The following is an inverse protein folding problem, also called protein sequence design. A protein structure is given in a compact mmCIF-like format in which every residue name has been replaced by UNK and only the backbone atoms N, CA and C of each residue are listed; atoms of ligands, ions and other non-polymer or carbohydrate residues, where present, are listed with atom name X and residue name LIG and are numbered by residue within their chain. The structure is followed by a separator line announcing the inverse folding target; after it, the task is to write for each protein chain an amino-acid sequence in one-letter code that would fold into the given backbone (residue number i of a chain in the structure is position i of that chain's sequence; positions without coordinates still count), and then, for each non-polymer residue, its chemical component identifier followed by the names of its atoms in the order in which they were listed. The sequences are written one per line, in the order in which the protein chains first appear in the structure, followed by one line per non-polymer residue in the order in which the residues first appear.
data_IF_173874161235
#
_entry.id   IF_173874161235
#
_cell.length_a   1.000
_cell.length_b   1.000
_cell.length_c   1.000
_cell.angle_alpha   90.00
_cell.angle_beta   90.00
_cell.angle_gamma   90.00
#
_symmetry.space_group_name_H-M   'P 1'
#
loop_
_entity.id
_entity.type
_entity.pdbx_description
1 polymer ?
#
# COMPACT_ATOMS: atom_id res chain seq x y z
N UNK A 1 -43.88 -27.76 23.30
CA UNK A 1 -42.92 -26.33 22.65
C UNK A 1 -42.09 -25.65 22.83
N UNK A 2 -41.14 -26.51 23.03
CA UNK A 2 -39.45 -26.21 22.76
C UNK A 2 -38.79 -26.99 21.53
N UNK A 3 -39.55 -27.66 20.74
CA UNK A 3 -38.52 -28.27 19.49
C UNK A 3 -38.37 -26.89 18.25
N UNK A 4 -38.65 -25.48 18.33
CA UNK A 4 -38.76 -24.77 17.59
C UNK A 4 -37.35 -23.59 17.45
N UNK A 5 -36.75 -23.44 18.63
CA UNK A 5 -36.07 -22.79 19.32
C UNK A 5 -34.89 -23.38 19.28
N UNK A 6 -34.36 -24.52 19.01
CA UNK A 6 -33.10 -25.45 18.90
C UNK A 6 -32.57 -25.13 17.26
N UNK A 7 -33.77 -24.94 16.65
CA UNK A 7 -33.34 -24.64 14.67
C UNK A 7 -33.14 -24.01 14.37
N UNK A 8 -33.20 -22.80 14.82
CA UNK A 8 -33.21 -20.86 14.75
C UNK A 8 -31.65 -21.00 15.00
N UNK A 9 -31.41 -21.43 16.37
CA UNK A 9 -29.79 -21.16 17.00
C UNK A 9 -29.04 -22.26 16.10
N UNK A 10 -29.24 -23.33 16.23
CA UNK A 10 -28.10 -24.34 14.74
C UNK A 10 -28.06 -23.84 13.37
N UNK A 11 -29.10 -23.07 12.44
CA UNK A 11 -29.50 -22.57 11.64
C UNK A 11 -28.40 -20.85 11.39
N UNK A 12 -28.42 -20.33 12.59
CA UNK A 12 -27.50 -18.71 13.08
C UNK A 12 -26.23 -18.91 12.98
N UNK A 13 -26.45 -20.33 13.94
CA UNK A 13 -24.31 -20.60 14.25
C UNK A 13 -23.91 -21.03 12.48
N UNK A 14 -24.42 -21.92 11.96
CA UNK A 14 -23.78 -22.83 11.03
C UNK A 14 -24.00 -21.18 9.96
N UNK A 15 -24.84 -20.09 9.86
CA UNK A 15 -24.67 -18.52 8.78
C UNK A 15 -23.56 -18.40 9.38
N UNK A 16 -23.38 -18.29 10.83
CA UNK A 16 -22.42 -17.22 11.11
C UNK A 16 -21.06 -18.01 11.10
N UNK A 17 -20.51 -19.12 11.09
CA UNK A 17 -19.68 -20.09 10.60
C UNK A 17 -19.67 -20.08 9.03
N UNK A 18 -20.45 -20.21 8.10
CA UNK A 18 -20.33 -20.43 7.26
C UNK A 18 -20.07 -18.74 6.23
N UNK A 19 -20.14 -17.43 6.70
CA UNK A 19 -19.85 -16.03 6.53
C UNK A 19 -18.22 -16.17 7.31
N UNK A 20 -18.08 -16.41 8.24
CA UNK A 20 -16.42 -16.44 8.86
C UNK A 20 -15.60 -17.51 8.11
N UNK A 21 -16.31 -18.38 7.92
CA UNK A 21 -15.35 -19.01 6.54
C UNK A 21 -15.07 -18.45 4.96
N UNK A 22 -16.43 -17.72 4.89
CA UNK A 22 -16.21 -16.95 3.35
C UNK A 22 -15.30 -15.62 3.83
N UNK A 23 -15.46 -15.10 4.75
CA UNK A 23 -14.79 -13.93 4.99
C UNK A 23 -13.05 -14.17 4.97
N UNK A 24 -12.78 -15.91 5.82
CA UNK A 24 -11.45 -16.01 5.83
C UNK A 24 -10.88 -16.43 4.47
N UNK A 25 -11.83 -17.18 3.60
CA UNK A 25 -11.17 -17.09 2.24
C UNK A 25 -11.29 -15.96 1.01
N UNK A 26 -11.43 -14.52 2.07
CA UNK A 26 -11.09 -13.49 1.21
C UNK A 26 -9.98 -12.56 1.98
N UNK A 27 -9.31 -13.16 3.01
CA UNK A 27 -8.23 -12.73 3.94
C UNK A 27 -6.88 -12.97 3.00
N UNK A 28 -6.87 -12.22 2.15
CA UNK A 28 -5.26 -12.08 1.55
C UNK A 28 -4.19 -11.87 2.49
N UNK A 29 -3.02 -12.80 2.71
CA UNK A 29 -2.11 -12.22 3.53
C UNK A 29 -1.47 -11.16 3.16
N UNK A 30 -1.12 -10.07 4.37
CA UNK A 30 -0.76 -9.11 4.40
C UNK A 30 0.38 -8.52 3.72
N UNK A 31 0.77 -7.62 2.37
CA UNK A 31 1.48 -8.30 1.94
C UNK A 31 1.84 -6.57 0.91
N UNK A 32 2.58 -5.97 0.65
CA UNK A 32 3.11 -5.34 -0.04
C UNK A 32 4.91 -4.92 0.45
N UNK A 33 5.48 -4.20 -0.56
CA UNK A 33 6.65 -3.53 -0.61
C UNK A 33 6.90 -2.93 1.09
N UNK A 34 7.51 -3.84 2.11
CA UNK A 34 6.22 -3.75 3.24
C UNK A 34 6.41 -2.73 3.61
N UNK A 35 5.30 -2.22 4.79
CA UNK A 35 5.06 -1.22 5.60
C UNK A 35 6.34 -0.70 6.15
N UNK A 36 6.81 -1.58 6.70
CA UNK A 36 8.42 -1.30 7.67
C UNK A 36 8.73 -0.26 6.30
N UNK A 37 9.58 -0.95 5.56
CA UNK A 37 10.37 -0.44 4.24
C UNK A 37 9.60 1.11 4.03
N UNK A 38 8.62 1.24 3.61
CA UNK A 38 7.97 2.50 3.34
C UNK A 38 8.14 3.48 4.78
N UNK A 39 7.93 2.93 5.86
CA UNK A 39 8.07 4.20 7.04
C UNK A 39 9.31 3.87 7.27
N UNK A 40 10.64 3.33 7.47
CA UNK A 40 11.61 3.58 6.99
C UNK A 40 12.44 4.83 6.26
N UNK A 41 11.96 4.68 4.96
CA UNK A 41 12.19 5.61 3.95
C UNK A 41 11.79 7.58 4.60
N UNK A 42 10.72 7.35 5.19
CA UNK A 42 9.80 8.60 6.03
C UNK A 42 10.81 9.21 7.10
N UNK A 43 11.54 7.94 7.84
CA UNK A 43 12.02 8.24 9.31
C UNK A 43 13.73 8.63 8.63
N UNK A 44 14.36 7.78 7.61
CA UNK A 44 15.37 8.10 7.31
C UNK A 44 15.48 9.84 6.66
N UNK A 45 14.49 9.98 5.96
CA UNK A 45 14.14 11.08 5.16
C UNK A 45 13.81 12.80 6.35
N UNK A 46 13.12 12.32 7.55
CA UNK A 46 11.86 13.09 7.72
C UNK A 46 12.88 14.50 8.35
N UNK A 47 14.11 13.95 9.26
CA UNK A 47 14.70 15.77 10.51
C UNK A 47 15.25 16.13 9.45
N UNK A 48 16.04 15.82 8.12
CA UNK A 48 16.86 17.04 7.08
C UNK A 48 16.23 16.92 5.52
N UNK A 49 15.18 16.23 5.38
CA UNK A 49 14.30 16.59 3.95
C UNK A 49 12.86 16.50 4.53
N UNK A 50 11.91 16.05 5.19
CA UNK A 50 10.37 16.22 5.16
C UNK A 50 10.39 17.42 5.71
N UNK A 51 10.79 17.39 7.07
CA UNK A 51 10.70 18.45 8.64
C UNK A 51 10.97 20.13 7.16
N UNK A 52 12.13 20.17 7.12
CA UNK A 52 12.54 21.24 6.44
C UNK A 52 11.56 21.99 5.45
N UNK A 53 11.09 20.86 4.80
CA UNK A 53 9.59 21.33 3.95
C UNK A 53 8.51 21.75 4.52
N UNK A 54 7.98 20.75 5.41
CA UNK A 54 6.89 21.26 6.27
C UNK A 54 7.20 22.35 6.76
N UNK A 55 8.21 22.95 7.63
CA UNK A 55 7.91 24.30 8.23
C UNK A 55 8.85 25.68 7.20
N UNK A 56 9.14 24.86 5.52
CA UNK A 56 9.00 25.85 4.63
C UNK A 56 7.15 26.50 4.60
N UNK A 57 6.65 26.02 4.53
CA UNK A 57 5.54 26.22 4.12
C UNK A 57 4.35 26.43 5.33
N UNK A 58 4.48 25.72 6.43
CA UNK A 58 4.17 26.01 7.90
C UNK A 58 4.78 26.54 9.17
N UNK A 59 5.81 27.55 8.86
CA UNK A 59 6.51 28.19 9.71
C UNK A 59 6.58 28.44 11.01
N UNK A 60 5.23 28.05 11.64
CA UNK A 60 5.00 28.52 13.03
C UNK A 60 4.58 26.83 13.49
N UNK A 61 4.65 25.74 12.85
CA UNK A 61 4.40 24.31 13.18
C UNK A 61 4.94 23.90 14.40
N UNK A 62 4.67 23.75 15.69
CA UNK A 62 5.66 23.24 17.06
C UNK A 62 5.89 22.12 16.63
N UNK A 63 6.59 21.39 17.83
CA UNK A 63 6.99 20.10 17.61
C UNK A 63 5.77 18.71 17.87
N UNK A 64 5.24 18.91 18.65
CA UNK A 64 3.60 18.16 18.74
C UNK A 64 2.88 18.31 17.14
N UNK A 65 2.74 19.66 16.70
CA UNK A 65 2.23 19.16 15.36
C UNK A 65 2.97 18.73 14.43
N UNK A 66 4.52 18.83 14.50
CA UNK A 66 4.98 18.26 13.44
C UNK A 66 5.13 16.42 13.79
N UNK A 67 5.31 15.67 15.07
CA UNK A 67 5.28 15.21 15.70
C UNK A 67 3.71 14.57 15.02
N UNK A 68 2.47 14.90 14.69
CA UNK A 68 1.49 14.92 14.27
C UNK A 68 1.52 15.00 12.72
N UNK A 69 2.31 15.92 12.04
CA UNK A 69 2.70 15.33 10.92
C UNK A 69 3.39 13.93 10.68
N UNK A 70 4.07 13.70 11.39
CA UNK A 70 4.85 12.61 11.14
C UNK A 70 4.05 11.35 10.87
N UNK A 71 2.83 11.19 11.94
CA UNK A 71 2.14 10.50 11.32
C UNK A 71 1.24 10.08 10.31
N UNK A 72 0.53 11.02 9.81
CA UNK A 72 0.23 11.53 8.28
C UNK A 72 1.11 11.57 7.00
N UNK A 73 2.31 11.52 7.31
CA UNK A 73 3.24 11.01 6.24
C UNK A 73 3.49 9.60 6.30
N UNK A 74 3.80 9.19 7.61
CA UNK A 74 3.58 7.57 7.72
C UNK A 74 2.10 6.99 6.52
N UNK A 75 0.92 7.68 7.15
CA UNK A 75 -0.05 7.48 6.38
C UNK A 75 -0.27 7.75 5.28
N UNK A 76 0.36 8.74 4.16
CA UNK A 76 0.70 8.74 2.96
C UNK A 76 1.43 7.60 2.48
N UNK A 77 2.63 7.46 2.88
CA UNK A 77 3.24 6.27 2.41
C UNK A 77 2.49 4.57 2.33
N UNK A 78 1.96 4.60 3.28
CA UNK A 78 1.06 3.37 3.22
C UNK A 78 -0.39 3.37 2.56
N UNK A 79 -0.90 4.31 2.07
CA UNK A 79 -2.42 4.29 2.15
C UNK A 79 -2.86 3.83 -0.04
N UNK A 80 -1.48 3.75 -0.52
CA UNK A 80 -1.60 3.13 -1.68
C UNK A 80 -1.55 1.79 -1.51
N UNK A 81 -1.31 1.27 -0.74
CA UNK A 81 -0.84 -0.24 -0.48
C UNK A 81 -2.15 -1.21 0.48
N UNK A 82 -3.56 -0.67 0.40
CA UNK A 82 -4.67 -0.82 1.12
C UNK A 82 -5.63 -1.97 0.81
N UNK A 83 -5.01 -2.15 -0.56
CA UNK A 83 -5.72 -3.93 -1.14
C UNK A 83 -5.36 -5.49 -0.55
N UNK A 84 -3.80 -4.82 -0.08
CA UNK A 84 -3.68 -6.08 0.94
C UNK A 84 -4.33 -6.61 2.29
N UNK A 85 -4.92 -5.39 2.77
CA UNK A 85 -5.45 -5.65 3.97
C UNK A 85 -7.41 -5.97 3.76
N UNK A 86 -7.80 -6.66 4.85
CA UNK A 86 -9.46 -6.66 4.68
C UNK A 86 -9.99 -5.35 4.62
N UNK A 87 -10.72 -5.95 3.73
CA UNK A 87 -11.63 -4.65 3.13
C UNK A 87 -10.87 -3.33 2.20
N UNK A 88 -9.84 -3.22 1.98
CA UNK A 88 -9.14 -2.71 0.96
C UNK A 88 -9.78 -3.08 -0.01
N UNK A 89 -9.72 -1.92 -1.10
CA UNK A 89 -9.84 -2.16 -2.56
C UNK A 89 -8.83 -2.53 -3.20
N UNK A 90 -8.85 -3.37 -4.27
CA UNK A 90 -8.08 -3.84 -5.46
C UNK A 90 -8.08 -2.85 -6.28
N UNK A 91 -9.20 -2.04 -6.42
CA UNK A 91 -8.90 -0.96 -8.02
C UNK A 91 -8.48 0.14 -7.60
N UNK A 92 -8.61 0.28 -5.60
CA UNK A 92 -7.89 1.84 -5.55
C UNK A 92 -6.57 1.84 -5.95
N UNK A 93 -5.90 0.56 -5.14
CA UNK A 93 -4.37 -0.06 -5.44
C UNK A 93 -3.85 0.15 -6.51
N UNK A 94 -4.57 -0.79 -7.70
CA UNK A 94 -4.17 -1.05 -8.97
C UNK A 94 -4.49 0.77 -9.77
N UNK A 95 -5.54 1.81 -9.39
CA UNK A 95 -5.33 3.14 -10.22
C UNK A 95 -4.11 4.15 -9.44
N UNK A 96 -4.05 3.79 -8.10
CA UNK A 96 -2.52 4.54 -7.74
C UNK A 96 -1.28 4.09 -8.01
N UNK A 97 -1.29 2.77 -8.54
CA UNK A 97 0.17 2.25 -8.86
C UNK A 97 0.40 2.03 -10.50
N UNK A 98 -0.41 1.98 -11.27
CA UNK A 98 -0.86 1.69 -12.71
C UNK A 98 -1.46 2.96 -13.32
N UNK A 99 -2.27 3.64 -12.66
CA UNK A 99 -2.73 4.84 -13.80
C UNK A 99 -2.88 6.24 -13.38
N UNK A 100 -1.90 7.23 -14.25
CA UNK A 100 -1.38 8.36 -13.34
C UNK A 100 -1.35 8.61 -11.81
N UNK A 101 -0.12 7.83 -11.85
CA UNK A 101 0.54 6.95 -10.52
C UNK A 101 1.30 8.99 -10.03
N UNK A 102 1.89 9.43 -11.20
CA UNK A 102 2.43 10.42 -10.65
C UNK A 102 1.29 11.94 -10.54
N UNK A 103 0.54 11.94 -11.41
CA UNK A 103 -0.49 12.89 -11.04
C UNK A 103 -1.42 12.63 -10.03
N UNK A 104 -1.76 11.57 -9.64
CA UNK A 104 -2.40 11.28 -8.15
C UNK A 104 -1.52 12.06 -7.04
N UNK A 105 -0.29 11.40 -6.75
CA UNK A 105 0.20 12.44 -6.15
C UNK A 105 1.37 13.67 -6.12
N UNK A 106 1.08 13.77 -7.23
CA UNK A 106 0.85 15.54 -7.14
C UNK A 106 -0.27 16.51 -6.81
N UNK A 107 -1.27 15.69 -6.88
CA UNK A 107 -2.69 16.15 -6.63
C UNK A 107 -3.43 16.67 -5.28
N UNK A 108 -2.87 15.21 -4.48
CA UNK A 108 -2.08 15.41 -3.36
C UNK A 108 -1.71 16.49 -2.56
N UNK A 109 -0.58 16.85 -3.36
CA UNK A 109 0.12 17.68 -2.90
C UNK A 109 -0.61 19.54 -3.14
N UNK A 110 -1.17 19.28 -4.25
CA UNK A 110 -1.81 20.41 -4.88
C UNK A 110 -3.04 20.66 -4.23
N UNK A 111 -3.80 19.82 -4.14
CA UNK A 111 -5.43 19.76 -2.46
C UNK A 111 -5.00 19.96 -1.44
N UNK A 112 -3.54 19.82 -0.58
CA UNK A 112 -2.98 20.01 0.79
C UNK A 112 -3.49 21.47 1.16
N UNK A 113 -4.27 21.35 2.23
CA UNK A 113 -4.71 22.58 2.92
C UNK A 113 -3.95 22.92 4.02
N UNK A 114 -4.00 22.02 4.75
CA UNK A 114 -2.96 22.16 6.22
C UNK A 114 -1.87 21.59 6.33
N UNK A 115 -0.84 21.35 7.56
CA UNK A 115 0.31 20.73 8.24
C UNK A 115 0.24 19.09 7.37
N UNK A 116 -0.98 19.01 8.18
CA UNK A 116 -0.72 17.26 8.23
C UNK A 116 -1.40 16.84 6.75
N UNK A 117 -2.36 17.37 6.19
CA UNK A 117 -2.39 17.16 4.71
C UNK A 117 -1.10 17.15 3.74
N UNK A 118 -0.95 17.84 3.74
CA UNK A 118 0.79 18.33 2.94
C UNK A 118 1.94 17.37 3.84
N UNK A 119 2.16 16.88 4.75
CA UNK A 119 2.67 15.82 5.68
C UNK A 119 2.13 14.69 4.97
N UNK A 120 0.90 14.36 4.86
CA UNK A 120 -0.04 12.58 4.35
C UNK A 120 0.85 12.93 2.78
N UNK A 121 0.69 13.44 1.84
CA UNK A 121 0.97 14.22 0.29
C UNK A 121 2.32 13.86 0.47
N UNK A 122 3.82 14.35 0.62
CA UNK A 122 4.35 14.16 1.02
C UNK A 122 5.18 12.53 1.08
N UNK A 123 4.23 11.95 2.51
CA UNK A 123 4.37 10.22 2.43
C UNK A 123 3.99 10.03 1.07
N UNK A 124 2.93 9.96 0.12
CA UNK A 124 2.35 9.45 -0.72
C UNK A 124 3.48 9.64 -2.05
N UNK A 125 4.13 10.95 -2.02
CA UNK A 125 5.38 10.88 -2.88
C UNK A 125 6.44 9.91 -2.81
N UNK A 126 6.28 9.61 -1.07
CA UNK A 126 7.89 8.97 -1.04
C UNK A 126 7.65 7.34 -1.45
N UNK A 127 6.24 7.13 -0.92
CA UNK A 127 5.58 5.65 -1.68
C UNK A 127 6.26 5.38 -2.78
N UNK A 128 5.66 6.82 -4.09
CA UNK A 128 5.89 6.71 -5.28
C UNK A 128 7.39 6.17 -5.96
N UNK A 129 8.07 7.23 -5.14
CA UNK A 129 9.78 6.97 -5.13
C UNK A 129 10.41 5.46 -4.72
N UNK A 130 9.82 4.78 -3.16
CA UNK A 130 9.93 3.76 -2.74
C UNK A 130 9.63 2.48 -3.64
N UNK A 131 8.45 2.83 -4.41
CA UNK A 131 8.00 1.26 -5.36
C UNK A 131 9.23 1.20 -6.76
N UNK A 132 8.92 2.46 -7.07
CA UNK A 132 9.54 3.05 -8.56
C UNK A 132 10.88 2.04 -8.69
N UNK A 133 12.02 2.28 -7.53
CA UNK A 133 12.80 1.77 -7.49
C UNK A 133 12.93 0.36 -6.69
N UNK A 134 12.30 0.15 -5.89
CA UNK A 134 12.55 -1.13 -4.98
C UNK A 134 12.06 -2.09 -5.57
N UNK A 135 10.97 -2.12 -6.84
CA UNK A 135 10.27 -2.65 -7.50
C UNK A 135 11.03 -3.33 -8.40
N UNK A 136 11.74 -2.30 -9.48
CA UNK A 136 12.41 -2.42 -10.37
C UNK A 136 14.31 -2.66 -9.67
N UNK A 137 14.49 -2.49 -9.11
CA UNK A 137 16.40 -2.56 -8.85
C UNK A 137 15.93 -4.03 -8.11
N UNK A 138 15.10 -4.16 -7.05
CA UNK A 138 15.32 -5.19 -5.86
C UNK A 138 14.52 -6.36 -6.37
N UNK A 139 12.87 -6.41 -6.20
CA UNK A 139 12.33 -7.19 -5.84
C UNK A 139 11.87 -8.14 -6.87
N UNK A 140 11.90 -7.46 -8.57
CA UNK A 140 11.65 -8.35 -9.43
C UNK A 140 12.64 -8.92 -10.23
N UNK A 141 14.04 -8.68 -9.47
CA UNK A 141 15.49 -9.20 -9.60
C UNK A 141 15.56 -10.28 -8.58
N UNK A 142 15.20 -9.97 -6.87
CA UNK A 142 15.27 -11.05 -6.33
C UNK A 142 14.28 -12.44 -6.41
N UNK A 143 13.23 -12.38 -7.06
CA UNK A 143 12.27 -13.15 -6.82
C UNK A 143 13.07 -14.77 -8.05
N UNK A 144 13.41 -14.26 -9.01
CA UNK A 144 13.83 -14.83 -9.68
C UNK A 144 15.20 -16.12 -9.47
N UNK A 145 15.89 -15.16 -8.37
CA UNK A 145 16.85 -15.53 -7.46
C UNK A 145 16.66 -16.36 -6.15
N UNK A 146 15.43 -16.26 -5.79
CA UNK A 146 15.29 -16.73 -4.64
C UNK A 146 14.13 -18.01 -4.91
N UNK A 147 13.66 -18.23 -5.82
CA UNK A 147 12.64 -19.35 -6.46
C UNK A 147 12.90 -19.12 -7.85
N UNK A 148 13.71 -20.36 -8.06
CA UNK A 148 14.59 -21.03 -9.40
C UNK A 148 13.53 -21.66 -10.29
N UNK A 149 12.02 -22.34 -10.06
CA UNK A 149 11.24 -22.40 -10.94
C UNK A 149 10.99 -21.31 -11.58
N UNK A 150 10.42 -20.27 -10.81
CA UNK A 150 10.30 -18.62 -11.51
C UNK A 150 11.02 -17.89 -12.83
N UNK A 151 12.46 -18.53 -11.90
CA UNK A 151 13.61 -17.90 -13.07
C UNK A 151 13.32 -18.71 -14.32
N UNK A 152 12.86 -20.19 -14.30
CA UNK A 152 13.23 -20.69 -15.74
C UNK A 152 11.54 -20.80 -16.40
N UNK A 153 10.52 -19.87 -16.12
CA UNK A 153 9.41 -19.61 -16.61
C UNK A 153 9.56 -18.55 -16.90
N UNK A 154 9.73 -17.10 -16.28
CA UNK A 154 9.76 -15.60 -16.79
C UNK A 154 11.13 -15.60 -17.21
N UNK A 155 12.36 -15.79 -16.70
CA UNK A 155 13.62 -15.37 -17.22
C UNK A 155 14.33 -14.84 -15.20
N UNK A 156 15.19 -13.18 -15.90
CA UNK A 156 15.64 -12.97 -14.43
C UNK A 156 15.11 -11.85 -13.96
N UNK A 157 14.20 -11.72 -14.77
CA UNK A 157 12.91 -10.12 -13.66
C UNK A 157 11.19 -10.80 -13.74
N UNK A 158 11.06 -10.94 -12.48
CA UNK A 158 9.72 -11.56 -12.57
C UNK A 158 8.97 -10.81 -11.52
N UNK A 159 8.06 -10.08 -12.47
CA UNK A 159 7.16 -8.71 -11.79
C UNK A 159 5.79 -9.19 -10.52
N UNK A 160 5.44 -8.41 -9.88
CA UNK A 160 3.90 -8.93 -9.22
C UNK A 160 2.92 -9.38 -10.41
N UNK A 161 3.12 -8.78 -11.37
CA UNK A 161 1.80 -9.82 -12.33
C UNK A 161 2.39 -11.40 -12.66
N UNK A 162 3.13 -11.62 -12.81
CA UNK A 162 3.76 -12.91 -12.87
C UNK A 162 3.49 -13.71 -11.91
N UNK A 163 3.93 -13.48 -10.57
CA UNK A 163 3.75 -13.71 -9.78
C UNK A 163 3.48 -13.22 -8.35
N UNK A 164 2.45 -13.15 -8.33
CA UNK A 164 2.00 -11.84 -6.97
C UNK A 164 2.79 -13.14 -5.54
N UNK A 165 2.19 -13.74 -5.27
CA UNK A 165 3.00 -14.75 -4.40
C UNK A 165 4.12 -14.52 -3.48
N UNK A 166 5.22 -14.48 -4.94
CA UNK A 166 6.73 -15.33 -4.67
C UNK A 166 6.85 -13.61 -4.90
N UNK A 167 6.75 -12.82 -5.56
CA UNK A 167 6.62 -11.34 -5.08
C UNK A 167 6.57 -10.86 -3.59
N UNK A 168 5.47 -10.92 -3.17
CA UNK A 168 5.06 -10.40 -2.17
C UNK A 168 5.74 -11.36 -0.50
N UNK A 169 6.07 -12.29 -1.00
CA UNK A 169 7.21 -13.12 -0.18
C UNK A 169 8.19 -12.70 0.18
N UNK A 170 8.78 -12.54 -1.20
CA UNK A 170 10.58 -11.33 -1.49
C UNK A 170 10.11 -10.09 -0.48
N UNK A 171 9.59 -9.39 -0.33
CA UNK A 171 9.37 -8.05 0.10
C UNK A 171 9.41 -8.66 1.66
N UNK A 172 8.30 -9.20 1.84
CA UNK A 172 8.46 -9.54 3.09
C UNK A 172 9.47 -10.20 3.67
N UNK A 173 10.46 -10.82 3.23
CA UNK A 173 11.79 -11.26 3.75
C UNK A 173 12.49 -10.12 3.99
N UNK A 174 12.88 -9.24 3.19
CA UNK A 174 13.51 -7.94 3.22
C UNK A 174 12.57 -7.36 4.46
N UNK A 175 11.87 -7.06 4.83
CA UNK A 175 11.43 -6.30 5.73
C UNK A 175 11.71 -7.12 7.17
N UNK A 176 11.76 -8.14 7.29
CA UNK A 176 11.69 -9.33 8.51
C UNK A 176 13.29 -8.95 8.68
N UNK A 177 14.05 -9.46 7.81
CA UNK A 177 15.74 -9.20 7.42
C UNK A 177 16.56 -8.00 8.17
N UNK A 178 15.79 -6.83 7.64
CA UNK A 178 15.79 -5.56 7.75
C UNK A 178 15.66 -5.13 9.56
N UNK A 179 14.20 -4.99 10.22
CA UNK A 179 13.83 -5.53 11.46
C UNK A 179 15.24 -6.13 12.10
N UNK A 180 15.11 -7.32 11.41
CA UNK A 180 15.90 -8.25 12.28
C UNK A 180 18.26 -7.56 12.77
N UNK A 181 18.01 -6.41 11.50
CA UNK A 181 19.43 -5.91 11.50
C UNK A 181 19.62 -4.85 12.05
N UNK A 182 18.44 -4.43 12.96
CA UNK A 182 18.18 -3.27 13.60
C UNK A 182 18.05 -1.51 12.74
N UNK A 183 18.41 -2.28 11.50
CA UNK A 183 18.48 -1.13 10.30
C UNK A 183 16.93 0.05 10.27
N UNK A 184 15.79 -0.23 10.88
CA UNK A 184 14.62 -0.02 11.23
C UNK A 184 14.64 0.57 12.22
N UNK A 185 14.60 2.09 12.80
CA UNK A 185 14.60 2.86 14.07
C UNK A 185 13.59 2.02 15.03
N UNK A 186 14.27 1.36 16.12
CA UNK A 186 13.02 0.12 17.09
C UNK A 186 12.07 1.81 17.09
N UNK A 187 12.88 2.78 17.29
CA UNK A 187 12.25 3.82 18.46
C UNK A 187 10.73 4.47 17.28
N UNK A 188 10.69 5.00 16.08
CA UNK A 188 9.95 5.13 15.19
C UNK A 188 8.58 4.28 15.62
N UNK A 189 8.80 3.04 15.23
CA UNK A 189 8.13 1.37 15.77
C UNK A 189 7.78 1.75 17.10
N UNK A 190 8.33 1.86 18.17
CA UNK A 190 8.47 2.28 19.53
C UNK A 190 7.42 3.09 19.55
N UNK A 191 7.62 4.32 19.22
CA UNK A 191 6.81 5.80 19.48
C UNK A 191 5.63 6.16 18.64
N UNK A 192 5.70 5.31 17.42
CA UNK A 192 4.83 5.94 16.60
C UNK A 192 3.86 4.17 15.85
N UNK A 193 2.87 3.48 16.79
CA UNK A 193 2.64 2.78 16.58
C UNK A 193 1.03 3.52 15.71
N UNK A 194 1.36 3.43 14.40
CA UNK A 194 -0.16 3.50 13.65
C UNK A 194 0.36 4.64 12.94
N UNK A 195 -0.75 5.28 12.12
CA UNK A 195 -0.46 5.48 11.06
C UNK A 195 -2.24 7.07 11.20
N UNK A 196 -2.08 8.05 10.57
CA UNK A 196 -3.00 8.95 10.39
C UNK A 196 -3.32 9.17 8.84
N UNK A 197 -4.36 9.17 8.48
CA UNK A 197 -5.21 9.25 6.69
C UNK A 197 -6.02 10.34 7.16
N UNK A 198 -5.50 11.40 5.94
CA UNK A 198 -6.18 12.36 5.49
C UNK A 198 -7.11 12.20 4.48
N UNK A 199 -8.05 11.40 4.80
CA UNK A 199 -9.74 11.29 4.28
C UNK A 199 -9.97 11.89 3.38
N UNK A 200 -10.52 13.34 3.85
CA UNK A 200 -10.58 14.14 2.92
C UNK A 200 -9.70 15.20 1.67
N UNK A 201 -8.36 14.82 1.95
CA UNK A 201 -7.68 14.94 0.98
C UNK A 201 -7.54 13.94 -0.27
N UNK A 202 -7.31 12.98 0.46
CA UNK A 202 -7.40 11.32 -0.39
C UNK A 202 -8.88 11.71 -1.15
N UNK A 203 -10.00 11.68 -0.93
CA UNK A 203 -11.24 11.82 -1.76
C UNK A 203 -11.07 12.97 -2.96
N UNK A 204 -10.73 14.27 -2.65
CA UNK A 204 -10.48 15.15 -3.45
C UNK A 204 -8.89 14.71 -4.58
N UNK A 205 -8.03 14.57 -3.96
CA UNK A 205 -7.02 14.21 -5.03
C UNK A 205 -7.48 12.71 -6.06
N UNK A 206 -7.85 12.06 -5.30
CA UNK A 206 -8.40 10.82 -6.24
C UNK A 206 -9.63 10.84 -7.11
N UNK A 207 -10.32 12.15 -6.92
CA UNK A 207 -11.44 12.47 -7.45
C UNK A 207 -11.05 13.29 -8.98
N UNK A 208 -9.99 14.40 -8.85
CA UNK A 208 -9.25 14.97 -9.70
C UNK A 208 -8.63 14.20 -10.10
N UNK A 209 -7.96 13.23 -9.98
CA UNK A 209 -7.42 12.34 -10.61
C UNK A 209 -7.87 11.30 -11.79
N UNK A 210 -9.05 10.77 -10.85
CA UNK A 210 -10.15 9.40 -11.92
C UNK A 210 -11.13 9.82 -11.94
N UNK A 211 -11.56 11.23 -11.83
CA UNK A 211 -13.22 11.49 -11.81
C UNK A 211 -13.76 9.88 -10.95
N UNK A 212 -13.37 9.64 -9.87
CA UNK A 212 -14.39 8.83 -9.10
C UNK A 212 -14.13 9.11 -7.15
N UNK A 213 -14.85 8.78 -6.75
CA UNK A 213 -15.02 8.82 -5.33
C UNK A 213 -13.85 7.92 -4.42
N UNK A 214 -14.16 7.93 -2.87
CA UNK A 214 -13.44 6.96 -2.44
C UNK A 214 -14.75 5.79 -2.10
N UNK A 215 -16.01 6.40 -2.02
CA UNK A 215 -17.07 5.76 -1.62
C UNK A 215 -17.77 4.80 -3.09
N UNK A 216 -16.86 4.89 -4.30
CA UNK A 216 -17.57 4.30 -5.21
C UNK A 216 -16.37 2.78 -5.30
N UNK A 217 -14.81 2.86 -4.47
CA UNK A 217 -14.31 2.09 -4.62
C UNK A 217 -14.03 1.10 -3.09
N UNK A 218 -14.88 1.56 -2.32
CA UNK A 218 -15.24 1.21 -1.32
C UNK A 218 -16.23 1.21 -0.16
N UNK A 219 -16.87 -0.04 -0.27
CA UNK A 219 -17.99 -0.49 0.49
C UNK A 219 -17.88 0.83 2.29
N UNK A 220 -16.52 0.69 3.34
CA UNK A 220 -16.62 1.27 3.98
C UNK A 220 -14.77 1.33 4.44
N UNK A 221 -14.56 2.45 4.06
CA UNK A 221 -13.10 2.94 4.14
C UNK A 221 -12.74 2.62 5.40
N UNK A 222 -13.32 2.89 6.25
CA UNK A 222 -12.69 3.01 7.95
C UNK A 222 -13.08 1.75 8.57
N UNK A 223 -13.55 0.57 7.70
CA UNK A 223 -13.95 -0.93 7.96
C UNK A 223 -12.19 -1.41 6.99
N UNK A 224 -11.63 -0.91 6.16
CA UNK A 224 -10.41 -1.47 5.74
C UNK A 224 -9.25 -0.52 6.41
N UNK A 225 -9.49 0.88 7.04
CA UNK A 225 -8.37 1.55 7.73
C UNK A 225 -8.36 0.79 8.80
N UNK A 226 -9.33 0.44 9.85
CA UNK A 226 -9.28 -0.34 11.21
C UNK A 226 -8.85 -1.09 11.12
N UNK A 227 -8.90 -2.57 9.92
CA UNK A 227 -8.35 -3.62 9.26
C UNK A 227 -6.98 -3.12 9.41
N UNK A 228 -6.49 -2.69 9.04
CA UNK A 228 -5.21 -2.11 8.03
C UNK A 228 -4.12 -1.99 9.13
N UNK A 229 -4.97 -0.66 10.16
CA UNK A 229 -4.42 -0.25 11.06
C UNK A 229 -4.04 -1.60 12.11
N UNK A 230 -5.43 -2.64 12.96
CA UNK A 230 -5.22 -4.03 13.41
C UNK A 230 -4.09 -5.06 12.93
N UNK A 231 -3.61 -4.90 11.21
CA UNK A 231 -2.82 -5.51 11.22
C UNK A 231 -0.87 -5.39 11.41
N UNK A 232 -0.68 -4.24 11.21
CA UNK A 232 0.42 -3.26 11.59
C UNK A 232 0.69 -3.84 12.91
N UNK A 233 -0.15 -3.38 13.88
CA UNK A 233 -0.13 -3.25 15.25
C UNK A 233 -0.34 -4.25 15.87
N UNK A 234 -0.62 -5.33 15.38
CA UNK A 234 -0.95 -6.70 15.75
C UNK A 234 -1.02 -7.62 15.77
N UNK A 235 -0.76 -8.18 14.09
CA UNK A 235 -0.48 -9.02 13.17
C UNK A 235 1.59 -9.51 13.01
N UNK A 236 1.87 -8.04 12.27
CA UNK A 236 2.77 -7.99 12.36
C UNK A 236 3.77 -8.57 13.05
N UNK A 237 3.84 -8.24 14.23
CA UNK A 237 4.77 -8.68 15.38
C UNK A 237 4.44 -10.11 16.34
N UNK A 238 3.54 -10.23 16.28
CA UNK A 238 2.82 -11.79 16.38
C UNK A 238 3.90 -12.71 15.07
N UNK A 239 3.48 -12.25 13.43
CA UNK A 239 3.55 -12.98 12.59
C UNK A 239 5.43 -13.43 12.61
N UNK A 240 5.94 -11.89 13.17
CA UNK A 240 7.50 -12.14 13.20
C UNK A 240 8.48 -12.94 14.38
N UNK A 241 7.20 -12.77 15.35
CA UNK A 241 7.76 -14.14 16.65
C UNK A 241 7.52 -15.61 15.85
N UNK A 242 6.58 -15.69 15.30
CA UNK A 242 6.35 -16.96 14.22
C UNK A 242 7.08 -17.25 13.61
N UNK A 243 7.92 -16.52 12.89
CA UNK A 243 8.90 -16.43 11.81
C UNK A 243 9.82 -16.91 12.60
N UNK A 244 10.59 -16.11 13.71
CA UNK A 244 12.09 -16.63 14.67
C UNK A 244 11.49 -18.09 14.77
N UNK A 245 10.68 -18.41 15.03
CA UNK A 245 10.13 -19.57 15.86
C UNK A 245 10.78 -21.09 14.77
N UNK A 246 9.79 -20.07 13.49
CA UNK A 246 10.08 -21.50 12.30
C UNK A 246 11.47 -21.65 11.71
N UNK A 247 12.12 -20.19 11.27
CA UNK A 247 13.09 -19.95 10.64
C UNK A 247 14.51 -20.02 11.18
N UNK A 248 14.69 -19.91 12.58
CA UNK A 248 15.84 -19.75 13.55
C UNK A 248 17.10 -20.48 12.98
N UNK A 249 17.10 -21.19 13.03
CA UNK A 249 17.99 -22.11 11.80
C UNK A 249 18.62 -21.53 10.51
N UNK A 250 17.49 -21.53 9.95
CA UNK A 250 18.04 -20.72 8.12
C UNK A 250 18.15 -19.19 8.36
N UNK A 251 17.60 -18.74 9.63
CA UNK A 251 18.20 -17.04 9.90
C UNK A 251 19.67 -17.33 10.31
N UNK A 252 19.95 -17.79 11.49
CA UNK A 252 21.59 -17.82 11.96
C UNK A 252 22.32 -18.12 11.18
N UNK A 253 21.80 -19.03 9.95
CA UNK A 253 22.92 -19.59 8.63
C UNK A 253 23.42 -18.85 8.02
N UNK A 254 22.18 -18.05 7.82
CA UNK A 254 22.29 -16.75 6.83
C UNK A 254 23.04 -15.37 7.13
N UNK A 255 22.96 -15.10 8.92
CA UNK A 255 22.93 -14.26 9.79
C UNK A 255 22.83 -14.61 10.67
N UNK A 256 24.65 -14.78 10.97
CA UNK A 256 24.90 -15.28 11.99
C UNK A 256 24.81 -14.48 13.41
N UNK A 257 25.32 -13.38 13.77
CA UNK A 257 24.97 -11.85 13.77
C UNK A 257 23.48 -12.19 14.61
N UNK A 258 22.86 -12.44 14.07
CA UNK A 258 21.34 -12.55 14.86
C UNK A 258 21.08 -12.84 15.98
N UNK A 259 20.43 -12.56 17.08
CA UNK A 259 19.19 -12.52 18.21
C UNK A 259 18.33 -12.49 18.15
N UNK A 260 17.18 -13.57 18.73
CA UNK A 260 16.20 -13.21 18.91
C UNK A 260 15.57 -11.87 19.24
N UNK A 261 15.92 -11.09 19.93
CA UNK A 261 15.77 -9.78 20.57
C UNK A 261 16.03 -9.08 19.35
N UNK A 262 17.00 -9.18 18.26
CA UNK A 262 16.96 -8.23 17.21
C UNK A 262 15.70 -8.35 16.26
N UNK A 263 15.56 -9.30 15.84
CA UNK A 263 14.35 -10.37 15.37
C UNK A 263 12.87 -9.96 15.38
N UNK A 264 12.80 -10.13 16.84
CA UNK A 264 11.49 -9.78 17.48
C UNK A 264 11.20 -8.68 17.99
N UNK A 265 10.64 -7.03 17.26
CA UNK A 265 10.07 -6.19 18.24
C UNK A 265 8.84 -6.47 18.21
N UNK A 266 8.52 -5.53 19.56
CA UNK A 266 7.28 -5.27 20.31
C UNK A 266 6.78 -4.31 20.19
N UNK A 267 5.76 -4.27 19.10
CA UNK A 267 5.01 -2.99 19.22
C UNK A 267 4.18 -2.58 20.60
N UNK A 268 4.45 -1.73 21.40
CA UNK A 268 3.06 -1.67 22.70
C UNK A 268 2.38 -0.59 22.61
N UNK A 269 1.19 -1.01 21.96
CA UNK A 269 -0.04 -0.12 21.77
C UNK A 269 0.18 0.68 23.46
N UNK A 270 0.22 0.25 24.68
CA UNK A 270 0.40 1.53 25.58
C UNK A 270 1.12 2.69 25.07
N UNK A 271 2.25 2.43 24.48
CA UNK A 271 2.95 3.64 24.06
C UNK A 271 2.38 4.46 22.76
N UNK A 272 1.73 3.90 21.86
CA UNK A 272 1.05 4.71 20.78
C UNK A 272 -0.26 5.75 21.89
N UNK A 273 -0.85 4.54 23.09
CA UNK A 273 -2.08 5.30 23.91
C UNK A 273 -1.67 6.74 24.65
N UNK A 274 -0.26 6.50 25.03
CA UNK A 274 0.45 7.42 25.46
C UNK A 274 0.79 8.95 24.75
N UNK A 275 1.27 8.47 23.45
CA UNK A 275 1.78 9.23 22.89
C UNK A 275 0.61 10.31 22.12
N UNK A 276 -0.54 9.86 21.62
CA UNK A 276 -1.34 9.80 20.76
C UNK A 276 -2.64 10.25 21.42
N UNK A 277 -3.11 9.81 22.51
CA UNK A 277 -4.23 9.68 23.05
C UNK A 277 -5.31 8.46 22.60
N UNK A 278 -6.27 8.41 23.03
CA UNK A 278 -7.45 7.63 23.11
C UNK A 278 -8.44 7.68 21.58
N UNK A 279 -8.51 9.06 21.33
CA UNK A 279 -9.70 9.75 20.36
C UNK A 279 -8.87 9.00 18.80
N UNK A 280 -7.83 8.61 18.30
CA UNK A 280 -7.41 8.05 17.21
C UNK A 280 -8.46 6.59 17.10
N UNK A 281 -9.23 6.17 18.50
CA UNK A 281 -10.20 5.14 18.09
C UNK A 281 -11.41 5.68 17.55
N UNK A 282 -11.45 6.03 16.12
CA UNK A 282 -12.80 6.10 15.43
C UNK A 282 -13.57 4.51 16.14
N UNK A 283 -14.16 4.76 17.06
CA UNK A 283 -14.59 3.18 17.74
C UNK A 283 -14.76 2.39 16.55
N UNK A 284 -14.14 0.70 16.39
CA UNK A 284 -14.29 0.22 15.27
C UNK A 284 -15.92 -0.57 16.16
N UNK A 285 -17.06 -0.39 15.15
CA UNK A 285 -17.44 -0.87 15.39
C UNK A 285 -18.10 -2.26 15.52
N UNK A 286 -19.02 -3.08 16.54
CA UNK A 286 -19.07 -4.29 16.87
C UNK A 286 -19.07 -5.67 15.56
N UNK A 287 -18.51 -5.01 14.46
CA UNK A 287 -18.46 -5.73 13.77
C UNK A 287 -16.68 -6.04 13.39
N UNK A 288 -15.65 -4.82 13.60
CA UNK A 288 -14.05 -5.45 14.23
C UNK A 288 -13.92 -5.43 15.08
N UNK A 289 -14.93 -5.70 16.35
CA UNK A 289 -14.56 -6.53 17.45
C UNK A 289 -14.91 -8.06 17.50
N UNK A 290 -15.96 -8.33 16.51
CA UNK A 290 -15.97 -10.00 15.91
C UNK A 290 -14.98 -10.29 15.57
N UNK A 291 -14.43 -9.05 14.35
CA UNK A 291 -13.61 -9.90 13.31
C UNK A 291 -12.74 -9.70 13.64
N UNK A 292 -11.68 -8.72 15.14
CA UNK A 292 -10.82 -9.40 16.05
C UNK A 292 -10.67 -10.26 16.68
N UNK A 293 -11.80 -11.15 17.04
CA UNK A 293 -12.10 -12.15 17.65
C UNK A 293 -12.32 -13.32 17.07
N UNK A 294 -12.52 -13.37 15.67
CA UNK A 294 -12.54 -14.46 14.77
C UNK A 294 -10.65 -14.54 14.31
N UNK A 295 -10.50 -13.73 14.32
CA UNK A 295 -8.69 -13.33 13.88
C UNK A 295 -8.01 -14.26 15.41
N UNK A 296 -8.28 -13.89 16.35
CA UNK A 296 -7.70 -14.44 17.45
C UNK A 296 -7.79 -15.97 17.69
N UNK A 297 -9.23 -16.48 16.78
CA UNK A 297 -9.31 -17.92 16.94
C UNK A 297 -9.15 -18.63 15.63
N UNK A 298 -8.62 -18.25 15.31
CA UNK A 298 -8.10 -18.80 13.52
C UNK A 298 -6.69 -19.75 13.60
N UNK A 299 -6.12 -20.92 14.18
CA UNK A 299 -5.68 -21.94 13.71
C UNK A 299 -4.78 -21.87 12.47
N UNK A 300 -3.63 -20.84 12.29
CA UNK A 300 -2.87 -20.76 11.57
C UNK A 300 -2.60 -21.20 10.22
N UNK A 301 -4.23 -20.88 9.41
CA UNK A 301 -4.36 -21.07 7.96
C UNK A 301 -4.72 -19.62 7.93
N UNK A 302 -4.23 -18.86 6.10
CA UNK A 302 -4.10 -17.69 5.64
C UNK A 302 -3.13 -16.80 5.79
N UNK A 303 -3.16 -15.85 7.01
CA UNK A 303 -2.27 -14.83 6.75
C UNK A 303 -0.49 -15.57 7.44
N UNK A 304 -0.60 -16.52 7.52
CA UNK A 304 0.43 -17.33 8.12
C UNK A 304 1.63 -17.98 6.71
N UNK A 305 0.38 -17.97 6.19
CA UNK A 305 1.26 -18.03 4.50
C UNK A 305 2.27 -17.09 4.54
N UNK A 306 2.54 -15.72 4.54
CA UNK A 306 3.59 -14.90 4.70
C UNK A 306 5.12 -15.71 5.04
N UNK A 307 4.58 -16.24 6.41
CA UNK A 307 6.03 -17.29 6.92
C UNK A 307 6.58 -18.58 5.99
N UNK A 308 5.77 -18.59 4.56
CA UNK A 308 6.77 -19.15 3.81
C UNK A 308 7.83 -18.57 2.98
N UNK A 309 8.09 -17.53 3.55
CA UNK A 309 9.14 -16.58 2.70
C UNK A 309 10.96 -17.21 2.40
N UNK A 310 11.62 -17.46 1.78
CA UNK A 310 12.87 -17.62 1.99
C UNK A 310 13.71 -15.88 2.33
N UNK A 311 14.51 -16.53 2.89
CA UNK A 311 15.59 -15.38 3.57
C UNK A 311 16.79 -15.04 2.43
N UNK A 312 16.76 -13.95 2.45
CA UNK A 312 17.34 -13.22 1.48
C UNK A 312 18.99 -13.37 1.89
N UNK A 313 20.13 -13.97 0.48
CA UNK A 313 20.95 -13.94 0.80
C UNK A 313 22.10 -12.74 0.71
N UNK A 314 23.08 -12.46 0.80
CA UNK A 314 23.90 -11.52 1.35
C UNK A 314 23.54 -10.68 0.30
N UNK A 315 23.78 -11.20 -0.92
CA UNK A 315 23.93 -10.56 -2.25
C UNK A 315 22.16 -9.50 -2.74
N UNK A 316 21.53 -10.63 -2.81
CA UNK A 316 19.94 -10.22 -3.00
C UNK A 316 19.60 -9.08 -2.03
N UNK A 317 20.37 -9.57 -0.34
CA UNK A 317 20.12 -7.87 0.72
C UNK A 317 20.82 -6.76 -0.01
N UNK A 318 22.37 -6.75 -0.68
CA UNK A 318 22.87 -5.72 -1.60
C UNK A 318 22.02 -5.49 -1.96
N UNK A 319 21.32 -5.99 -3.11
CA UNK A 319 20.14 -5.27 -4.14
C UNK A 319 19.52 -4.69 -3.35
N UNK A 320 18.67 -4.91 -2.37
CA UNK A 320 17.45 -4.11 -1.21
C UNK A 320 18.49 -3.08 -1.18
N UNK A 321 19.08 -2.96 -0.18
CA UNK A 321 20.06 -1.99 0.34
C UNK A 321 20.33 -1.08 -1.01
N UNK A 322 20.85 -1.08 -2.00
CA UNK A 322 21.03 -0.47 -3.48
C UNK A 322 19.64 0.02 -3.89
N UNK A 323 18.73 -0.87 -3.52
CA UNK A 323 17.04 -0.27 -4.17
C UNK A 323 16.56 0.95 -3.15
N UNK A 324 16.90 0.84 -1.68
CA UNK A 324 16.76 1.75 -0.92
C UNK A 324 17.42 3.28 -1.01
N UNK A 325 18.89 3.11 -0.95
CA UNK A 325 19.64 4.10 -1.17
C UNK A 325 18.99 4.85 -2.19
N UNK A 326 18.37 4.38 -3.53
CA UNK A 326 17.94 4.97 -4.55
C UNK A 326 16.83 5.49 -4.25
N UNK A 327 15.94 4.80 -3.85
CA UNK A 327 14.62 5.22 -2.99
C UNK A 327 14.49 6.80 -2.34
N UNK A 328 15.44 6.96 -1.36
CA UNK A 328 15.63 7.67 -0.58
C UNK A 328 16.25 9.06 -1.68
N UNK A 329 17.39 8.87 -2.52
CA UNK A 329 17.71 9.83 -3.11
C UNK A 329 17.10 10.20 -4.27
N UNK A 330 16.31 9.56 -5.13
CA UNK A 330 14.57 9.73 -5.32
C UNK A 330 13.83 10.97 -4.78
N UNK A 331 13.80 10.66 -3.38
CA UNK A 331 12.91 11.41 -2.60
C UNK A 331 13.27 12.53 -2.33
N UNK A 332 14.62 12.58 -2.08
CA UNK A 332 14.93 13.79 -2.03
C UNK A 332 14.91 14.80 -2.83
N UNK A 333 15.14 14.32 -4.04
CA UNK A 333 15.35 15.32 -5.17
C UNK A 333 13.69 15.82 -5.25
N UNK A 334 12.77 15.08 -5.11
CA UNK A 334 11.23 15.09 -5.32
C UNK A 334 10.68 15.84 -4.12
N UNK A 335 11.05 15.82 -2.93
CA UNK A 335 10.95 16.97 -2.05
C UNK A 335 11.66 18.39 -1.87
N UNK A 336 13.07 18.48 -2.68
CA UNK A 336 13.69 19.55 -3.37
C UNK A 336 12.54 20.18 -4.27
N UNK A 337 12.36 19.60 -5.39
CA UNK A 337 11.36 20.03 -6.10
C UNK A 337 9.53 20.83 -5.59
N UNK A 338 9.41 20.13 -4.77
CA UNK A 338 8.32 20.41 -3.97
C UNK A 338 8.60 21.43 -3.22
N UNK A 339 9.54 21.55 -2.57
CA UNK A 339 10.01 22.89 -1.86
C UNK A 339 10.14 23.78 -2.66
N UNK A 340 10.33 23.79 -3.49
CA UNK A 340 10.55 24.90 -4.80
C UNK A 340 9.17 25.51 -5.93
N UNK A 341 8.16 24.77 -5.12
CA UNK A 341 6.95 24.72 -5.94
C UNK A 341 6.46 24.24 -6.99
N UNK A 342 7.31 23.08 -7.52
CA UNK A 342 6.37 22.45 -8.45
C UNK A 342 7.40 20.49 -7.90
N UNK A 343 6.26 20.03 -8.27
CA UNK A 343 6.70 18.58 -8.79
C UNK A 343 7.05 17.87 -9.95
N UNK A 344 8.12 17.64 -10.39
CA UNK A 344 7.96 16.93 -11.87
C UNK A 344 8.52 15.64 -11.98
N UNK A 345 7.47 14.71 -11.51
CA UNK A 345 7.56 13.51 -12.33
C UNK A 345 6.71 12.95 -13.13
N UNK A 346 6.93 12.00 -13.80
CA UNK A 346 6.02 11.22 -15.00
C UNK A 346 4.97 9.85 -14.34
N UNK A 347 4.01 9.84 -14.79
CA UNK A 347 3.34 8.42 -14.64
C UNK A 347 3.76 7.57 -15.54
N UNK A 348 4.21 6.60 -13.95
CA UNK A 348 4.78 4.92 -14.12
C UNK A 348 4.11 4.14 -13.71
N UNK A 349 4.29 2.42 -14.24
CA UNK A 349 3.63 1.76 -13.72
C UNK A 349 4.80 1.30 -12.08
N UNK A 350 3.87 1.43 -10.77
CA UNK A 350 5.11 0.84 -9.62
C UNK A 350 5.98 -0.07 -9.54
N UNK A 351 5.31 -1.24 -9.93
CA UNK A 351 5.46 -2.33 -10.23
C UNK A 351 7.10 -2.66 -11.07
N UNK A 352 7.30 -1.47 -12.34
CA UNK A 352 8.28 -2.38 -13.00
C UNK A 352 9.03 -0.86 -13.34
N UNK A 353 8.95 -0.11 -12.66
CA UNK A 353 9.26 1.36 -12.99
C UNK A 353 9.32 1.64 -14.04
N UNK A 354 8.64 1.38 -15.19
CA UNK A 354 8.20 2.27 -16.46
C UNK A 354 7.40 3.01 -16.63
N UNK A 355 7.62 4.19 -17.57
CA UNK A 355 6.69 4.97 -18.13
C UNK A 355 4.94 3.69 -18.49
N UNK A 356 4.49 4.60 -18.09
CA UNK A 356 3.14 3.50 -18.30
C UNK A 356 2.69 3.74 -19.84
N UNK A 357 2.67 2.64 -20.41
CA UNK A 357 2.35 2.33 -22.06
C UNK A 357 1.66 1.75 -22.17
N UNK A 358 0.42 1.54 -23.05
CA UNK A 358 -0.14 0.36 -23.14
C UNK A 358 0.32 -0.82 -23.70
N UNK A 359 -0.15 -1.91 -23.36
CA UNK A 359 0.17 -3.17 -23.85
C UNK A 359 1.94 -3.53 -23.21
N UNK A 360 2.18 -2.93 -22.34
CA UNK A 360 3.57 -3.02 -21.60
C UNK A 360 3.99 -3.95 -20.44
N UNK A 361 2.27 -3.19 -19.73
CA UNK A 361 2.40 -4.23 -18.46
C UNK A 361 0.79 -4.64 -18.16
N UNK A 362 0.70 -5.86 -18.01
CA UNK A 362 -0.96 -6.57 -18.21
C UNK A 362 -1.65 -5.64 -16.82
N UNK A 363 -0.74 -5.53 -15.94
CA UNK A 363 -2.14 -4.86 -15.22
C UNK A 363 -2.18 -3.22 -15.08
N UNK A 364 -1.53 -2.79 -15.72
CA UNK A 364 -1.64 -1.23 -16.14
C UNK A 364 -2.73 -1.55 -17.54
N UNK A 365 -3.06 -2.16 -18.02
CA UNK A 365 -3.87 -2.04 -19.25
C UNK A 365 -5.48 -2.84 -18.41
N UNK A 366 -5.31 -3.72 -17.73
CA UNK A 366 -6.65 -4.45 -16.94
C UNK A 366 -7.59 -3.11 -15.97
N UNK A 367 -6.39 -2.37 -15.55
CA UNK A 367 -6.44 -0.58 -15.05
C UNK A 367 -7.30 0.15 -15.61
N UNK A 368 -6.89 0.28 -16.64
CA UNK A 368 -7.46 1.55 -17.42
C UNK A 368 -8.66 1.06 -18.06
N UNK A 369 -8.89 -0.18 -18.46
CA UNK A 369 -9.83 -1.15 -19.17
C UNK A 369 -11.15 -1.27 -17.90
N UNK A 370 -10.62 -1.29 -16.85
CA UNK A 370 -11.55 -0.88 -15.85
C UNK A 370 -11.94 0.45 -15.28
N UNK A 371 -11.11 1.44 -15.21
CA UNK A 371 -11.18 2.48 -15.02
C UNK A 371 -12.21 3.32 -16.32
N UNK A 372 -11.90 2.83 -17.45
CA UNK A 372 -13.18 3.20 -18.71
C UNK A 372 -14.34 2.57 -18.63
N UNK A 373 -14.60 1.61 -18.19
CA UNK A 373 -15.82 0.78 -18.00
C UNK A 373 -16.48 1.49 -16.95
N UNK A 374 -15.50 1.77 -15.80
CA UNK A 374 -16.37 2.97 -14.80
C UNK A 374 -17.11 4.00 -14.92
N UNK A 375 -16.39 4.72 -15.14
CA UNK A 375 -16.61 6.07 -16.24
C UNK A 375 -17.28 5.91 -16.84
N UNK A 376 -17.59 4.95 -18.27
CA UNK A 376 -19.02 4.85 -18.95
C UNK A 376 -20.14 4.87 -18.01
N UNK A 377 -20.29 3.83 -17.38
CA UNK A 377 -21.32 3.47 -16.43
C UNK A 377 -21.95 4.61 -15.95
N UNK A 378 -20.89 5.43 -15.16
CA UNK A 378 -21.56 6.74 -14.88
C UNK A 378 -21.57 8.04 -15.69
N UNK A 379 -21.89 7.55 -17.23
CA UNK A 379 -21.92 8.54 -18.16
C UNK A 379 -21.26 9.45 -18.24
N UNK A 380 -18.97 9.23 -17.82
CA UNK A 380 -18.57 10.21 -17.51
C UNK A 380 -18.72 11.29 -16.66
N UNK A 381 -19.73 11.59 -15.73
CA UNK A 381 -19.23 12.66 -14.55
C UNK A 381 -18.20 12.05 -14.13
N UNK A 382 -17.50 13.60 -13.69
CA UNK A 382 -16.21 13.87 -13.00
C UNK A 382 -14.92 13.89 -13.96
N UNK A 383 -15.33 13.13 -15.43
CA UNK A 383 -14.30 12.83 -16.31
C UNK A 383 -13.22 14.70 -16.78
N UNK A 384 -12.57 14.87 -15.92
CA UNK A 384 -11.94 16.22 -16.50
C UNK A 384 -11.34 15.87 -17.83
N UNK A 385 -10.95 17.16 -18.42
CA UNK A 385 -10.29 17.06 -19.56
C UNK A 385 -8.18 16.17 -19.91
N UNK A 386 -7.61 16.55 -18.99
CA UNK A 386 -6.85 15.68 -18.52
C UNK A 386 -6.74 14.17 -18.45
N UNK A 387 -7.61 13.98 -17.83
CA UNK A 387 -7.96 12.20 -17.66
C UNK A 387 -8.64 12.03 -18.72
N UNK A 388 -9.38 12.57 -19.76
CA UNK A 388 -9.91 12.13 -20.95
C UNK A 388 -9.23 12.18 -21.87
N UNK A 389 -8.13 12.79 -22.13
CA UNK A 389 -6.75 13.06 -23.09
C UNK A 389 -5.72 11.77 -22.55
N UNK A 390 -5.61 11.57 -21.22
CA UNK A 390 -4.98 10.76 -20.50
C UNK A 390 -5.15 9.19 -21.16
N UNK A 391 -6.42 8.89 -21.40
CA UNK A 391 -7.44 7.40 -21.27
C UNK A 391 -7.02 7.71 -22.93
N UNK A 392 -7.55 8.60 -23.56
CA UNK A 392 -7.33 8.50 -25.22
C UNK A 392 -6.10 8.21 -25.65
N UNK A 393 -5.22 9.08 -25.21
CA UNK A 393 -3.64 8.67 -25.74
C UNK A 393 -2.93 7.63 -24.84
N UNK A 394 -3.31 6.74 -24.00
CA UNK A 394 -3.47 5.50 -23.38
C UNK A 394 -3.46 4.09 -24.75
N UNK A 395 -5.08 4.52 -25.33
CA UNK A 395 -5.65 3.59 -26.04
C UNK A 395 -5.14 3.91 -27.17
N UNK A 396 -4.66 5.21 -27.62
CA UNK A 396 -4.01 5.83 -28.93
C UNK A 396 -2.60 4.35 -29.97
N UNK A 397 -2.21 3.83 -28.57
CA UNK A 397 -1.01 3.29 -29.17
C UNK A 397 -1.48 2.02 -29.49
N UNK A 398 -2.98 1.42 -28.90
CA UNK A 398 -3.36 -0.01 -28.76
C UNK A 398 -4.01 -0.09 -29.77
N UNK A 399 -3.05 -1.84 -30.75
CA UNK A 399 -3.63 -1.96 -31.89
C UNK A 399 -4.81 -2.70 -32.42
N UNK A 400 -5.54 -3.13 -30.85
CA UNK A 400 -6.42 -3.68 -31.23
C UNK A 400 -7.40 -3.50 -29.87
N UNK A 401 -8.22 -2.60 -29.78
CA UNK A 401 -8.96 -2.29 -28.62
C UNK A 401 -10.18 -2.94 -28.85
N UNK A 402 -10.91 -3.35 -30.02
CA UNK A 402 -11.70 -4.24 -29.45
C UNK A 402 -11.77 -5.36 -28.96
N UNK A 403 -10.39 -6.43 -28.62
CA UNK A 403 -9.99 -7.24 -28.22
C UNK A 403 -10.17 -7.42 -26.59
N UNK A 404 -9.83 -6.23 -25.73
CA UNK A 404 -10.03 -5.83 -24.71
C UNK A 404 -11.76 -5.53 -24.46
N UNK A 405 -12.99 -5.64 -25.18
CA UNK A 405 -14.27 -5.10 -25.24
C UNK A 405 -14.36 -3.74 -24.93
N UNK A 406 -13.64 -3.17 -24.81
CA UNK A 406 -13.77 -1.27 -24.48
C UNK A 406 -14.20 -0.50 -25.42
N UNK A 407 -14.26 -1.17 -27.22
CA UNK A 407 -14.72 -0.25 -27.97
C UNK A 407 -15.82 0.57 -27.83
N UNK A 408 -16.72 0.68 -27.57
CA UNK A 408 -17.62 1.21 -27.56
C UNK A 408 -17.80 2.05 -26.29
N UNK A 409 -16.98 2.00 -24.98
CA UNK A 409 -16.83 2.81 -24.29
C UNK A 409 -15.73 3.68 -24.40
N UNK A 410 -14.69 3.34 -25.51
CA UNK A 410 -13.92 4.58 -25.57
C UNK A 410 -14.55 5.16 -27.25
N UNK A 411 -15.09 4.93 -27.66
CA UNK A 411 -16.00 5.42 -28.90
C UNK A 411 -16.86 7.05 -28.20
N UNK A 412 -17.65 6.61 -26.86
CA UNK A 412 -18.46 7.08 -26.22
C UNK A 412 -17.57 8.06 -25.50
N UNK A 413 -16.62 7.67 -24.67
CA UNK A 413 -15.20 8.81 -24.41
C UNK A 413 -14.73 9.95 -25.51
N UNK A 414 -14.66 9.21 -27.11
CA UNK A 414 -14.30 10.31 -27.80
C UNK A 414 -15.20 11.11 -28.19
N UNK A 415 -16.60 10.97 -28.17
CA UNK A 415 -17.55 11.92 -28.33
C UNK A 415 -18.44 12.64 -26.99
N UNK A 416 -17.76 12.52 -26.22
CA UNK A 416 -17.88 12.87 -24.89
C UNK A 416 -17.54 14.11 -24.39
N UNK A 417 -18.47 15.01 -24.97
CA UNK A 417 -17.73 16.83 -24.98
C UNK A 417 -18.59 17.26 -23.33
N UNK A 418 -17.69 17.85 -22.97
CA UNK A 418 -18.17 18.79 -21.34
C UNK A 418 -19.36 19.60 -22.02
N UNK A 419 -20.31 19.39 -21.26
CA UNK A 419 -21.65 20.35 -20.89
C UNK A 419 -20.98 21.44 -21.45
N UNK A 420 -21.08 22.76 -22.27
CA UNK A 420 -20.23 24.08 -22.10
C UNK A 420 -20.48 24.52 -20.81
N UNK A 421 -19.56 25.05 -20.73
CA UNK A 421 -19.45 26.49 -19.97
C UNK A 421 -20.48 27.49 -20.01
#
# INVERSE_FOLDING_TARGET
MRLSENSSLINRNRLAALSAVILLGLAQPVRGYSVLTHEAIIDTLWIDTIQPVLLMRFPNANEEQLREAHAHAYGGCLIQDLRYYPFGSHFFTDLTHYVRSADFVIALLDESRDLNEYAFALGAVAHYGADVDGHSIAVNRAVPLLYPKLRRQFGNEVTYADNPRAHLRTEFGFDVLQVARGHYAPTAYHDFVGFQISKDLLDRAFQKTYGLTLKDLFGTLDLALGTYRFSVSTLLPRVTKTAWAIKRKEIMNEQPAMSRDLFIYNIKRASFEKEWGKDYEQHPGFGTHLLVLVFRLIPKFGPFRGLAFRVPTPDIEKMFEDSFDAAVTRNRRSFAQAKAGGLKISNRDLDTGRPVSSGEYLLTDLTYDKLLKQLAKRKFEGVTPELRENILNFYSRMKTPDQHGIGPQLAALKSFAKPGN
#
